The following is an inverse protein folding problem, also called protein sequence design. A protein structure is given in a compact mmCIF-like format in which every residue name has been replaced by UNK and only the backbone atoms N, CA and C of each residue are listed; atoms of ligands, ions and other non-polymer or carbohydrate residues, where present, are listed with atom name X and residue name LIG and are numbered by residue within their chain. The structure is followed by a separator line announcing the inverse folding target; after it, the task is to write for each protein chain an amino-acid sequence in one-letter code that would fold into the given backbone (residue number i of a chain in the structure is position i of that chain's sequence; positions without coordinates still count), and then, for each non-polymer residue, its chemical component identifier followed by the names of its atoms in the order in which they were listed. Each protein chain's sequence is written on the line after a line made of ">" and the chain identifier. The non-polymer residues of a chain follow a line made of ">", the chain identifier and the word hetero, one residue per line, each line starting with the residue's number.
data_IF_136667176539
#
_entry.id   IF_136667176539
#
_cell.length_a   1.000
_cell.length_b   1.000
_cell.length_c   1.000
_cell.angle_alpha   90.00
_cell.angle_beta   90.00
_cell.angle_gamma   90.00
#
_symmetry.space_group_name_H-M   'P 1'
#
loop_
_entity.id
_entity.type
_entity.pdbx_description
1 polymer ?
#
# COMPACT_ATOMS: atom_id res chain seq x y z
N UNK A 1 19.84 7.95 -4.41
CA UNK A 1 19.57 8.49 -5.90
C UNK A 1 20.28 9.32 -6.51
N UNK A 2 21.53 9.72 -5.58
CA UNK A 2 22.76 10.35 -6.26
C UNK A 2 23.76 8.63 -7.16
N UNK A 3 23.65 7.95 -6.80
CA UNK A 3 24.61 7.10 -7.12
C UNK A 3 23.85 6.36 -8.34
N UNK A 4 22.32 5.95 -8.23
CA UNK A 4 21.77 5.43 -9.15
C UNK A 4 22.05 6.19 -10.33
N UNK A 5 21.75 7.47 -10.07
CA UNK A 5 21.72 8.42 -11.47
C UNK A 5 23.24 8.75 -11.96
N UNK A 6 24.31 8.72 -10.95
CA UNK A 6 26.13 8.62 -11.17
C UNK A 6 25.83 7.23 -12.46
N UNK A 7 25.44 6.06 -11.87
CA UNK A 7 25.68 5.11 -12.85
C UNK A 7 24.58 5.04 -13.99
N UNK A 8 23.48 5.61 -14.34
CA UNK A 8 22.45 5.90 -15.46
C UNK A 8 23.25 6.86 -16.29
N UNK A 9 23.56 8.09 -16.16
CA UNK A 9 24.97 9.15 -16.49
C UNK A 9 25.91 8.30 -17.11
N UNK A 10 26.58 7.32 -16.37
CA UNK A 10 27.41 6.39 -17.31
C UNK A 10 27.03 5.55 -18.39
N UNK A 11 25.90 5.46 -18.27
CA UNK A 11 25.22 4.35 -19.23
C UNK A 11 24.27 5.30 -20.12
N UNK A 12 24.56 6.74 -20.34
CA UNK A 12 23.91 7.71 -21.66
C UNK A 12 22.23 7.55 -20.91
N UNK A 13 22.04 6.94 -20.27
CA UNK A 13 20.69 6.72 -20.10
C UNK A 13 20.40 7.98 -18.76
N UNK A 14 18.74 7.97 -18.85
CA UNK A 14 18.16 9.48 -18.14
C UNK A 14 18.51 9.12 -17.01
N UNK A 15 18.73 10.04 -15.97
CA UNK A 15 18.24 9.92 -14.62
C UNK A 15 16.77 10.02 -14.07
N UNK A 16 16.47 9.03 -12.97
CA UNK A 16 15.64 8.82 -12.61
C UNK A 16 15.30 9.87 -11.27
N UNK A 17 13.85 10.09 -11.01
CA UNK A 17 13.20 10.53 -10.31
C UNK A 17 12.25 10.18 -9.68
N UNK A 18 12.28 9.95 -8.15
CA UNK A 18 11.08 9.42 -7.32
C UNK A 18 10.22 10.48 -7.40
N UNK A 19 8.72 10.74 -7.30
CA UNK A 19 7.44 11.28 -7.12
C UNK A 19 7.45 11.61 -5.60
N UNK A 20 6.63 12.54 -5.00
CA UNK A 20 6.61 12.92 -3.76
C UNK A 20 5.37 12.13 -3.30
N UNK A 21 4.46 12.16 -3.75
CA UNK A 21 3.03 11.10 -3.54
C UNK A 21 3.97 9.61 -4.09
N UNK A 22 4.49 9.17 -4.15
CA UNK A 22 5.27 7.66 -4.16
C UNK A 22 6.43 7.18 -3.37
N UNK A 23 6.77 8.48 -2.92
CA UNK A 23 8.05 8.44 -1.92
C UNK A 23 8.33 9.06 -0.43
N UNK A 24 8.80 8.83 0.52
CA UNK A 24 9.29 10.55 1.45
C UNK A 24 10.78 10.82 1.26
N UNK A 25 11.40 9.64 0.50
CA UNK A 25 12.73 10.24 -0.37
C UNK A 25 12.44 11.38 -1.45
N UNK A 26 11.13 11.09 -1.93
CA UNK A 26 10.79 12.20 -3.36
C UNK A 26 10.61 13.64 -2.50
N UNK A 27 9.19 13.19 -0.95
CA UNK A 27 8.71 14.61 -0.78
C UNK A 27 10.69 15.42 -0.08
N UNK A 28 11.58 14.73 0.58
CA UNK A 28 12.83 15.47 0.55
C UNK A 28 13.53 16.02 -0.22
N UNK A 29 13.37 15.33 -1.28
CA UNK A 29 14.66 15.84 -2.61
C UNK A 29 14.01 17.51 -3.22
N UNK A 30 12.62 16.75 -3.37
CA UNK A 30 12.06 18.04 -3.88
C UNK A 30 11.83 19.11 -2.78
N UNK A 31 11.49 19.18 -1.33
CA UNK A 31 11.62 20.36 -0.59
C UNK A 31 13.10 20.91 -0.58
N UNK A 32 14.09 20.22 -0.72
CA UNK A 32 15.70 20.75 -0.82
C UNK A 32 15.91 21.49 -1.82
N UNK A 33 15.15 20.63 -3.16
CA UNK A 33 15.57 21.47 -3.99
C UNK A 33 14.89 22.83 -4.73
N UNK A 34 13.65 22.49 -4.17
CA UNK A 34 12.65 24.04 -4.16
C UNK A 34 12.73 25.09 -3.23
N UNK A 35 12.58 24.62 -1.96
CA UNK A 35 12.65 25.44 -0.68
C UNK A 35 13.98 25.88 -0.27
N UNK A 36 15.17 24.71 -0.74
CA UNK A 36 16.14 24.65 -0.29
C UNK A 36 16.26 24.97 1.34
N UNK A 37 17.46 24.66 2.34
CA UNK A 37 17.26 24.73 3.81
C UNK A 37 18.56 25.78 4.13
N UNK A 38 18.05 26.17 5.65
CA UNK A 38 19.28 27.46 6.54
C UNK A 38 19.39 26.47 7.62
N UNK A 39 18.80 25.52 8.00
CA UNK A 39 19.05 25.14 9.39
C UNK A 39 19.09 23.16 8.71
N UNK A 40 20.00 22.25 9.75
CA UNK A 40 19.57 20.94 9.13
C UNK A 40 18.40 20.67 8.80
N UNK A 41 17.91 20.41 7.43
CA UNK A 41 16.23 19.84 7.49
C UNK A 41 16.47 18.21 8.10
N UNK A 42 14.67 18.39 8.45
CA UNK A 42 14.24 17.15 9.31
C UNK A 42 13.08 16.75 8.67
N UNK A 43 13.12 15.37 8.26
CA UNK A 43 11.41 14.38 8.07
C UNK A 43 10.33 14.69 8.81
N UNK A 44 10.99 14.61 10.23
CA UNK A 44 9.96 14.44 10.91
C UNK A 44 8.97 15.44 11.12
N UNK A 45 9.45 16.70 10.62
CA UNK A 45 8.70 18.12 10.09
C UNK A 45 8.02 18.37 8.38
N UNK A 46 8.00 17.15 7.88
CA UNK A 46 7.53 17.57 6.43
C UNK A 46 6.20 17.16 6.32
N UNK A 47 5.42 17.63 6.08
CA UNK A 47 3.77 17.14 5.77
C UNK A 47 4.05 16.23 4.74
N UNK A 48 4.03 14.97 4.67
CA UNK A 48 3.72 13.94 3.55
C UNK A 48 2.11 14.36 3.51
N UNK A 49 1.78 15.05 2.40
CA UNK A 49 0.23 14.86 2.60
C UNK A 49 -0.11 13.44 2.50
N UNK A 50 0.20 12.67 1.88
CA UNK A 50 0.25 11.02 1.72
C UNK A 50 0.43 10.16 2.19
N UNK A 51 0.43 10.53 3.63
CA UNK A 51 0.47 9.04 4.95
C UNK A 51 0.40 8.38 4.88
N UNK A 52 -1.24 7.81 4.62
CA UNK A 52 -1.87 6.51 4.23
C UNK A 52 -1.08 5.77 3.17
N UNK A 53 -0.66 6.39 2.07
CA UNK A 53 0.13 5.55 0.84
C UNK A 53 1.49 5.28 1.55
N UNK A 54 2.16 6.65 2.14
CA UNK A 54 3.48 6.40 2.47
C UNK A 54 4.06 5.35 3.77
N UNK A 55 3.36 4.48 3.73
CA UNK A 55 3.72 3.38 4.82
C UNK A 55 5.15 2.60 4.79
N UNK A 56 5.58 2.69 5.70
CA UNK A 56 7.03 1.72 6.08
C UNK A 56 6.43 0.69 5.63
N UNK A 57 5.26 -0.33 6.35
CA UNK A 57 4.78 -1.41 5.38
C UNK A 57 4.84 -2.15 4.14
N UNK A 58 4.79 -0.46 3.21
CA UNK A 58 4.13 -0.94 1.87
C UNK A 58 5.34 -0.04 1.14
N UNK A 59 6.33 -0.04 1.35
CA UNK A 59 7.53 0.52 0.64
C UNK A 59 8.02 -0.19 -0.47
N UNK A 60 7.82 -1.70 -0.19
CA UNK A 60 8.36 -2.45 -1.26
C UNK A 60 7.28 -2.88 -2.25
N UNK A 61 6.13 -2.69 -2.08
CA UNK A 61 5.22 -2.15 -2.98
C UNK A 61 4.77 -1.32 -3.62
N UNK A 62 5.39 -0.14 -3.61
CA UNK A 62 5.71 1.23 -3.88
C UNK A 62 7.01 0.94 -4.77
N UNK A 63 7.85 0.17 -4.84
CA UNK A 63 9.35 0.66 -5.05
C UNK A 63 10.24 -0.38 -5.42
N UNK A 64 9.68 -1.46 -5.65
CA UNK A 64 10.62 -2.58 -5.47
C UNK A 64 10.54 -3.40 -7.42
N UNK A 65 9.35 -2.72 -7.82
CA UNK A 65 9.09 -3.40 -9.38
C UNK A 65 9.95 -2.29 -10.03
N UNK A 66 10.02 -0.30 -9.43
CA UNK A 66 10.74 0.43 -9.92
C UNK A 66 12.41 -0.53 -10.02
N UNK A 67 12.72 -0.29 -8.73
CA UNK A 67 14.35 -0.59 -8.56
C UNK A 67 14.51 -2.25 -8.92
N UNK A 68 14.13 -2.96 -9.53
CA UNK A 68 14.19 -3.81 -10.14
C UNK A 68 14.37 -3.61 -11.74
N UNK A 69 13.81 -2.68 -12.74
CA UNK A 69 13.70 -2.38 -13.67
C UNK A 69 15.34 -1.48 -13.75
N UNK A 70 15.26 -0.83 -12.63
CA UNK A 70 17.11 0.00 -12.40
C UNK A 70 17.91 -1.12 -12.14
N UNK A 71 17.82 -2.15 -12.10
CA UNK A 71 19.15 -3.02 -11.87
C UNK A 71 19.19 -3.47 -10.13
N UNK A 72 18.67 -3.04 -9.77
CA UNK A 72 19.31 -2.82 -8.30
C UNK A 72 18.58 -3.59 -7.08
N UNK A 73 17.84 -4.86 -7.77
CA UNK A 73 17.01 -5.81 -7.05
C UNK A 73 17.74 -7.28 -7.59
N UNK A 74 18.15 -7.71 -6.81
CA UNK A 74 18.92 -9.60 -7.36
C UNK A 74 17.58 -10.35 -7.47
N UNK A 75 17.55 -11.74 -7.84
CA UNK A 75 16.96 -12.53 -8.29
C UNK A 75 16.04 -12.89 -7.10
N UNK A 76 16.70 -13.08 -5.93
CA UNK A 76 16.14 -13.78 -4.54
C UNK A 76 15.25 -12.70 -4.26
N UNK A 77 15.40 -11.01 -4.03
CA UNK A 77 14.88 -10.45 -3.64
C UNK A 77 13.44 -9.77 -4.39
N UNK A 78 13.47 -10.35 -5.48
CA UNK A 78 12.76 -9.94 -7.07
C UNK A 78 11.50 -11.36 -6.94
N UNK A 79 11.95 -12.24 -6.59
CA UNK A 79 11.21 -13.69 -6.47
C UNK A 79 11.14 -13.59 -4.98
N UNK A 80 11.02 -13.20 -3.86
CA UNK A 80 10.35 -13.03 -2.73
C UNK A 80 9.24 -12.05 -2.88
N UNK A 81 9.44 -11.38 -3.43
CA UNK A 81 8.45 -9.65 -3.54
C UNK A 81 6.80 -10.59 -4.28
N UNK A 82 7.87 -11.09 -5.55
CA UNK A 82 6.38 -11.26 -6.40
C UNK A 82 5.37 -12.70 -5.73
N UNK A 83 6.14 -13.73 -4.74
CA UNK A 83 5.63 -14.59 -3.99
C UNK A 83 4.68 -13.76 -2.70
N UNK A 84 5.14 -12.50 -2.36
CA UNK A 84 4.75 -11.68 -1.46
C UNK A 84 2.96 -11.20 -2.30
N UNK A 85 3.59 -10.86 -3.54
CA UNK A 85 2.27 -9.94 -4.04
C UNK A 85 1.20 -11.26 -4.36
N UNK A 86 1.66 -12.35 -5.07
CA UNK A 86 0.64 -13.34 -5.57
C UNK A 86 -0.18 -14.03 -4.19
N UNK A 87 0.96 -13.85 -3.07
CA UNK A 87 0.05 -14.77 -1.89
C UNK A 87 -1.13 -13.81 -1.16
N UNK A 88 -0.91 -12.56 -1.44
CA UNK A 88 -1.70 -11.41 -0.86
C UNK A 88 -3.12 -11.59 -1.59
N UNK A 89 -3.07 -11.82 -3.10
CA UNK A 89 -3.99 -11.52 -4.43
C UNK A 89 -4.62 -12.67 -4.32
N UNK A 90 -4.35 -13.78 -3.66
CA UNK A 90 -5.23 -15.05 -3.49
C UNK A 90 -5.63 -15.30 -2.42
N UNK A 91 -5.03 -14.85 -1.34
CA UNK A 91 -5.41 -14.55 0.08
C UNK A 91 -7.18 -13.25 -0.44
N UNK A 92 -6.86 -12.51 -0.92
CA UNK A 92 -8.03 -11.44 -0.49
C UNK A 92 -9.10 -11.82 -1.75
N UNK A 93 -8.57 -12.95 -2.50
CA UNK A 93 -10.08 -13.45 -3.12
C UNK A 93 -10.09 -14.68 -2.67
N UNK A 94 -9.52 -15.64 -1.59
CA UNK A 94 -10.22 -16.41 -1.08
C UNK A 94 -11.05 -16.12 0.41
N UNK A 95 -10.54 -14.52 0.97
CA UNK A 95 -11.57 -13.97 1.65
C UNK A 95 -13.01 -13.64 1.06
N UNK A 96 -12.79 -13.26 -0.49
CA UNK A 96 -14.48 -12.66 -0.96
C UNK A 96 -15.23 -13.88 -1.24
N UNK A 97 -14.39 -14.57 -1.62
CA UNK A 97 -15.12 -15.82 -2.31
C UNK A 97 -15.66 -16.42 -1.06
N UNK A 98 -15.15 -16.43 0.20
CA UNK A 98 -15.68 -17.31 1.15
C UNK A 98 -16.70 -16.78 1.85
N UNK A 99 -18.01 -17.45 2.66
CA UNK A 99 -18.81 -16.74 2.82
C UNK A 99 -19.38 -17.23 4.13
N UNK A 100 -20.05 -16.18 4.74
CA UNK A 100 -20.84 -17.12 6.45
C UNK A 100 -22.04 -16.07 5.82
N UNK A 101 -23.18 -16.99 6.46
CA UNK A 101 -24.36 -16.47 6.64
C UNK A 101 -24.97 -16.70 8.39
N UNK A 102 -26.11 -16.00 9.32
CA UNK A 102 -26.12 -16.24 10.73
C UNK A 102 -26.03 -17.71 11.01
N UNK A 103 -26.60 -18.67 9.89
CA UNK A 103 -26.69 -19.88 10.53
C UNK A 103 -25.67 -21.02 9.88
N UNK A 104 -24.77 -20.62 9.56
CA UNK A 104 -23.35 -21.18 9.68
C UNK A 104 -22.82 -21.69 11.08
N UNK A 105 -21.75 -22.45 11.04
CA UNK A 105 -21.01 -23.72 11.21
C UNK A 105 -20.47 -22.57 12.30
N UNK A 106 -20.06 -22.18 13.11
CA UNK A 106 -18.87 -21.55 13.83
C UNK A 106 -19.53 -19.79 14.17
N UNK A 107 -20.57 -19.50 14.14
CA UNK A 107 -21.16 -18.47 13.81
C UNK A 107 -21.28 -18.13 15.34
N UNK A 108 -21.56 -18.64 15.93
CA UNK A 108 -21.46 -17.97 18.03
C UNK A 108 -20.26 -17.66 18.33
N UNK A 109 -18.92 -18.24 17.81
CA UNK A 109 -17.76 -17.54 17.77
C UNK A 109 -17.29 -16.49 16.78
N UNK A 110 -17.96 -16.45 16.16
CA UNK A 110 -17.86 -14.82 15.42
C UNK A 110 -18.52 -13.80 15.93
N UNK A 111 -19.75 -14.37 16.34
CA UNK A 111 -20.68 -13.32 17.26
C UNK A 111 -19.81 -12.78 18.19
N UNK A 112 -18.79 -13.60 19.09
CA UNK A 112 -18.33 -12.85 20.64
C UNK A 112 -17.52 -11.88 19.93
N UNK A 113 -16.57 -11.87 18.45
CA UNK A 113 -15.74 -10.51 18.33
C UNK A 113 -16.24 -9.52 17.77
N UNK A 114 -17.62 -10.18 17.62
CA UNK A 114 -18.27 -8.29 16.65
C UNK A 114 -19.02 -7.77 17.88
N UNK A 115 -18.91 -6.11 17.54
CA UNK A 115 -19.99 -5.75 18.41
C UNK A 115 -21.19 -5.57 18.20
N UNK A 116 -22.05 -6.17 16.99
CA UNK A 116 -23.00 -6.10 16.03
C UNK A 116 -23.23 -7.57 15.94
N UNK A 117 -23.69 -8.52 16.06
CA UNK A 117 -23.93 -10.10 15.14
C UNK A 117 -24.74 -10.04 14.41
N UNK A 118 -24.02 -11.03 13.34
CA UNK A 118 -24.54 -10.85 11.52
C UNK A 118 -25.87 -11.00 11.86
N UNK A 119 -26.18 -10.20 10.84
CA UNK A 119 -27.88 -10.18 10.78
C UNK A 119 -27.71 -10.70 8.87
N UNK A 120 -27.17 -10.70 8.28
CA UNK A 120 -26.85 -11.06 7.34
C UNK A 120 -25.90 -12.10 6.82
N UNK A 121 -25.54 -12.29 5.47
CA UNK A 121 -24.59 -13.27 4.56
C UNK A 121 -23.88 -11.45 4.66
N UNK A 122 -22.27 -12.35 5.03
CA UNK A 122 -20.74 -11.14 4.69
C UNK A 122 -20.25 -12.21 4.22
N UNK A 123 -18.67 -11.48 3.43
CA UNK A 123 -17.33 -12.16 3.37
C UNK A 123 -16.73 -12.32 4.14
N UNK A 124 -15.57 -12.70 4.22
CA UNK A 124 -14.33 -12.87 4.62
C UNK A 124 -13.75 -11.21 4.74
N UNK A 125 -13.77 -10.89 3.59
CA UNK A 125 -13.29 -9.28 3.65
C UNK A 125 -14.25 -8.64 3.87
N UNK A 126 -15.42 -8.33 4.24
CA UNK A 126 -16.53 -7.51 4.69
C UNK A 126 -16.18 -7.65 6.22
N UNK A 127 -15.94 -9.06 6.58
CA UNK A 127 -15.88 -9.16 8.05
C UNK A 127 -14.91 -8.56 8.62
N UNK A 128 -13.88 -8.99 7.60
CA UNK A 128 -11.87 -8.08 7.87
C UNK A 128 -12.03 -6.88 7.95
N UNK A 129 -13.04 -6.03 6.78
CA UNK A 129 -12.91 -4.33 7.16
C UNK A 129 -13.91 -4.13 8.36
N UNK A 130 -14.21 -4.48 9.11
CA UNK A 130 -15.06 -4.42 10.44
C UNK A 130 -13.51 -4.04 11.50
N UNK A 131 -13.24 -2.69 12.19
CA UNK A 131 -11.92 -2.64 13.14
C UNK A 131 -11.92 -3.38 14.03
N UNK A 132 -13.19 -3.98 14.94
CA UNK A 132 -12.98 -5.20 16.04
C UNK A 132 -12.53 -6.57 15.25
N UNK A 133 -12.32 -6.55 14.20
CA UNK A 133 -11.67 -8.01 13.83
C UNK A 133 -10.08 -7.66 12.81
N UNK A 134 -9.32 -9.00 13.65
CA UNK A 134 -8.06 -9.02 12.87
C UNK A 134 -8.12 -9.89 12.34
N UNK A 135 -7.08 -10.42 11.02
CA UNK A 135 -6.70 -11.67 10.16
C UNK A 135 -6.86 -13.17 11.04
N UNK A 136 -5.66 -12.44 11.91
CA UNK A 136 -5.22 -14.27 13.03
C UNK A 136 -6.48 -14.02 13.60
N UNK A 137 -7.45 -13.15 13.84
CA UNK A 137 -8.93 -13.60 14.93
C UNK A 137 -9.88 -14.35 14.00
N UNK A 138 -9.81 -14.11 12.49
CA UNK A 138 -10.86 -14.60 11.53
C UNK A 138 -10.52 -15.81 11.35
N UNK A 139 -9.19 -15.97 10.62
CA UNK A 139 -8.59 -17.27 10.39
C UNK A 139 -8.17 -18.20 11.63
N UNK A 140 -8.97 -17.75 12.58
CA UNK A 140 -8.90 -19.20 13.67
C UNK A 140 -10.26 -19.63 13.62
N UNK A 141 -11.24 -19.40 12.97
CA UNK A 141 -12.70 -19.67 12.69
C UNK A 141 -12.58 -20.65 11.09
N UNK A 142 -13.70 -21.37 11.75
CA UNK A 142 -13.20 -23.16 11.20
C UNK A 142 -13.43 -23.09 9.06
N UNK A 143 -14.34 -21.77 9.18
CA UNK A 143 -14.71 -21.39 7.79
C UNK A 143 -13.76 -20.65 7.02
N UNK A 144 -12.67 -19.86 7.88
CA UNK A 144 -11.54 -19.16 7.12
C UNK A 144 -10.63 -19.53 7.20
N UNK A 145 -9.99 -20.98 8.20
CA UNK A 145 -9.15 -21.63 8.49
C UNK A 145 -8.22 -22.01 7.06
N UNK A 146 -7.45 -22.13 7.12
CA UNK A 146 -5.84 -21.62 7.38
C UNK A 146 -5.51 -20.27 7.34
N UNK A 147 -4.73 -20.06 8.52
CA UNK A 147 -3.93 -18.54 8.14
C UNK A 147 -3.02 -18.96 6.98
N UNK A 148 -2.70 -17.75 5.98
CA UNK A 148 -2.16 -17.92 5.46
C UNK A 148 -0.43 -17.70 6.35
N UNK A 149 0.65 -18.11 6.10
CA UNK A 149 1.45 -18.83 6.28
C UNK A 149 3.10 -17.14 6.24
N UNK A 150 2.59 -16.76 5.12
CA UNK A 150 3.01 -15.94 4.49
C UNK A 150 2.76 -14.08 5.50
N UNK A 151 3.59 -13.78 6.31
CA UNK A 151 3.03 -12.94 7.58
C UNK A 151 3.09 -11.57 7.11
N UNK A 152 4.03 -11.25 6.53
CA UNK A 152 3.85 -10.17 5.27
C UNK A 152 2.72 -9.66 4.42
N UNK A 153 2.61 -11.05 3.87
CA UNK A 153 1.42 -11.22 3.16
C UNK A 153 0.13 -11.13 4.18
N UNK A 154 -0.15 -11.31 4.72
CA UNK A 154 -1.06 -11.47 5.67
C UNK A 154 -1.46 -10.50 6.02
N UNK A 155 -0.97 -9.70 6.82
CA UNK A 155 -0.33 -8.08 7.30
C UNK A 155 -0.88 -6.96 6.51
N UNK A 156 -0.22 -7.30 5.21
CA UNK A 156 -0.70 -6.23 4.03
C UNK A 156 -2.16 -6.57 4.08
N UNK A 157 -2.67 -7.53 3.67
CA UNK A 157 -4.00 -8.42 3.16
C UNK A 157 -5.08 -7.53 4.18
N UNK A 158 -4.43 -7.64 5.93
CA UNK A 158 -5.83 -6.78 6.81
C UNK A 158 -5.49 -5.32 6.37
N UNK A 159 -4.47 -4.83 6.15
CA UNK A 159 -3.99 -3.51 6.32
C UNK A 159 -4.86 -3.16 4.98
N UNK A 160 -4.40 -3.59 3.81
CA UNK A 160 -5.75 -2.88 2.49
C UNK A 160 -7.11 -3.14 2.76
N UNK A 161 -7.34 -4.27 3.23
CA UNK A 161 -8.99 -4.58 3.69
C UNK A 161 -9.67 -3.16 4.11
N UNK A 162 -8.52 -3.24 5.77
CA UNK A 162 -9.21 -2.16 6.48
C UNK A 162 -9.49 -0.85 5.96
N UNK A 163 -8.29 -0.29 5.06
CA UNK A 163 -8.02 1.18 4.71
C UNK A 163 -8.61 0.93 3.19
N UNK A 164 -9.03 0.43 2.64
CA UNK A 164 -9.40 0.64 1.12
C UNK A 164 -9.90 1.85 0.99
N UNK A 165 -10.89 1.80 1.40
CA UNK A 165 -11.62 3.32 1.10
C UNK A 165 -11.05 4.49 1.58
N UNK A 166 -10.14 4.61 2.04
CA UNK A 166 -9.36 5.74 2.56
C UNK A 166 -7.93 5.57 1.49
N UNK A 167 -7.97 4.88 1.17
CA UNK A 167 -6.69 4.67 0.08
C UNK A 167 -7.05 5.10 -1.20
N UNK A 168 -8.71 4.38 -1.41
CA UNK A 168 -9.04 4.63 -2.66
C UNK A 168 -9.28 6.38 -2.95
N UNK A 169 -10.12 6.42 -1.86
CA UNK A 169 -10.26 8.09 -1.74
C UNK A 169 -8.99 8.95 -2.12
N UNK A 170 -7.91 8.66 -1.28
CA UNK A 170 -6.70 9.66 -1.47
C UNK A 170 -5.54 9.28 -2.82
N UNK A 171 -5.68 8.05 -3.58
CA UNK A 171 -5.43 8.11 -4.73
C UNK A 171 -6.66 8.83 -5.65
N UNK A 172 -7.67 8.85 -5.63
CA UNK A 172 -8.39 9.56 -6.35
C UNK A 172 -8.07 11.13 -6.50
N UNK A 173 -7.81 11.77 -4.96
CA UNK A 173 -7.43 13.10 -4.90
C UNK A 173 -5.57 13.26 -5.22
N UNK A 174 -5.25 12.60 -5.49
CA UNK A 174 -3.64 12.59 -6.17
C UNK A 174 -3.85 12.70 -7.62
N UNK A 175 -5.03 11.87 -8.12
CA UNK A 175 -4.72 11.81 -9.33
C UNK A 175 -5.52 13.10 -10.24
N UNK A 176 -6.34 13.70 -9.60
CA UNK A 176 -6.98 15.08 -9.76
C UNK A 176 -5.68 15.83 -9.31
N UNK A 177 -5.00 16.04 -8.47
CA UNK A 177 -3.75 17.06 -8.40
C UNK A 177 -2.51 16.27 -9.49
N UNK A 178 -2.29 15.48 -10.12
CA UNK A 178 -1.50 15.24 -11.12
C UNK A 178 -2.07 15.48 -12.36
N UNK A 179 -3.52 15.80 -12.51
CA UNK A 179 -4.14 15.83 -13.93
C UNK A 179 -3.71 17.71 -13.80
N UNK A 180 -3.61 18.40 -12.47
CA UNK A 180 -3.60 20.06 -12.44
C UNK A 180 -1.65 20.05 -12.67
N UNK A 181 -1.30 19.77 -12.13
CA UNK A 181 -0.16 19.66 -12.76
C UNK A 181 0.72 19.43 -14.07
N UNK A 182 -0.10 18.58 -14.74
CA UNK A 182 0.66 18.38 -16.14
C UNK A 182 -0.04 19.11 -16.88
N UNK A 183 -1.16 19.91 -16.33
CA UNK A 183 -2.00 21.22 -17.15
C UNK A 183 -1.18 21.96 -17.50
N UNK A 184 -0.45 22.19 -18.71
CA UNK A 184 0.23 23.03 -19.74
C UNK A 184 -0.63 23.98 -19.93
N UNK A 185 -0.08 25.65 -19.15
CA UNK A 185 -0.42 26.59 -19.49
C UNK A 185 -0.38 26.82 -20.65
N UNK A 186 -1.27 28.01 -21.44
CA UNK A 186 -1.07 28.64 -22.34
C UNK A 186 0.32 29.70 -22.33
N UNK A 187 1.14 29.86 -23.11
CA UNK A 187 2.40 30.63 -23.43
C UNK A 187 1.63 32.08 -23.00
N UNK A 188 0.66 32.31 -23.48
CA UNK A 188 -0.08 33.65 -23.71
C UNK A 188 -1.17 33.82 -22.70
N UNK A 189 -0.76 33.56 -21.25
CA UNK A 189 -1.26 33.74 -20.39
C UNK A 189 -1.27 35.32 -19.65
N UNK A 190 -1.85 36.23 -19.41
CA UNK A 190 -1.72 37.65 -19.21
C UNK A 190 -1.96 36.98 -17.67
#
# INVERSE_FOLDING_TARGET
>A
MAGLNASLYSQGKEGWRTRSDQEDMGVLIDDLSTMGTKEPYRMFTSRAEYRLLLREDNADLRLTEKARELGLIDDVRWARFNEKIENMETERQRLKSTWVNPNSAGIDELNKLLKTPMAREASGEDLLRRPEISYSQLTQLDAFAPALEDQQAAEQVEIQVKYDGYIKRQQEEIEKSLRHEHTKLPADLD
#
